data_IF_262791934566
#
_entry.id   IF_262791934566
#
_cell.length_a   1.000
_cell.length_b   1.000
_cell.length_c   1.000
_cell.angle_alpha   90.00
_cell.angle_beta   90.00
_cell.angle_gamma   90.00
#
_symmetry.space_group_name_H-M   'P 1'
#
loop_
_entity.id
_entity.type
_entity.pdbx_description
1 polymer ?
#
# COMPACT_ATOMS: atom_id res chain seq x y z
N UNK A 1 1.29 -13.29 3.22
CA UNK A 1 -0.06 -13.50 4.46
C UNK A 1 -0.73 -14.97 4.44
N UNK A 2 -0.80 -15.49 5.74
CA UNK A 2 -1.50 -16.73 5.73
C UNK A 2 -2.91 -16.83 5.23
N UNK A 3 -3.58 -17.69 5.10
CA UNK A 3 -5.16 -17.65 4.75
C UNK A 3 -6.10 -17.17 6.00
N UNK A 4 -5.71 -17.38 7.34
CA UNK A 4 -6.25 -17.09 8.21
C UNK A 4 -6.41 -15.52 8.45
N UNK A 5 -4.99 -14.92 8.40
CA UNK A 5 -5.11 -13.79 8.23
C UNK A 5 -5.52 -12.97 7.12
N UNK A 6 -5.66 -13.82 5.84
CA UNK A 6 -6.26 -13.03 4.53
C UNK A 6 -7.99 -12.65 4.60
N UNK A 7 -8.50 -14.26 5.21
CA UNK A 7 -9.63 -13.91 5.63
C UNK A 7 -10.53 -13.08 6.45
N UNK A 8 -9.30 -12.87 7.97
CA UNK A 8 -9.65 -11.93 8.86
C UNK A 8 -9.89 -10.55 8.43
N UNK A 9 -9.00 -10.32 7.37
CA UNK A 9 -9.27 -8.77 6.71
C UNK A 9 -10.45 -8.69 5.33
N UNK A 10 -10.73 -9.65 4.78
CA UNK A 10 -11.95 -9.90 3.94
C UNK A 10 -12.97 -9.45 4.48
N UNK A 11 -13.44 -10.35 6.10
CA UNK A 11 -14.24 -10.45 7.00
C UNK A 11 -14.53 -8.76 7.37
N UNK A 12 -13.68 -8.69 7.91
CA UNK A 12 -13.94 -7.25 8.59
C UNK A 12 -13.03 -5.66 8.27
N UNK A 13 -13.65 -6.09 6.97
CA UNK A 13 -12.77 -4.76 6.41
C UNK A 13 -13.90 -3.19 6.53
N UNK A 14 -14.87 -3.52 6.85
CA UNK A 14 -15.56 -2.42 6.87
C UNK A 14 -15.24 -1.76 8.47
N UNK A 15 -14.72 -2.37 9.44
CA UNK A 15 -14.09 -2.00 10.91
C UNK A 15 -12.69 -1.57 10.94
N UNK A 16 -12.15 -2.15 10.05
CA UNK A 16 -10.30 -1.65 9.86
C UNK A 16 -10.67 -0.50 8.60
N UNK A 17 -11.52 -0.38 7.81
CA UNK A 17 -11.19 0.76 7.06
C UNK A 17 -11.70 1.99 8.31
N UNK A 18 -12.48 1.91 8.74
CA UNK A 18 -13.08 3.00 10.16
C UNK A 18 -11.92 3.38 10.59
N UNK A 19 -11.35 2.13 11.29
CA UNK A 19 -10.55 2.28 12.40
C UNK A 19 -8.96 2.94 11.59
N UNK A 20 -8.39 2.56 10.44
CA UNK A 20 -7.16 2.88 10.25
C UNK A 20 -7.60 4.64 10.01
N UNK A 21 -8.94 4.97 9.08
CA UNK A 21 -9.28 6.41 8.25
C UNK A 21 -9.46 6.98 9.49
N UNK A 22 -9.35 6.88 11.08
CA UNK A 22 -9.50 7.53 12.09
C UNK A 22 -8.28 7.57 12.83
N UNK A 23 -6.98 7.49 12.11
CA UNK A 23 -5.96 7.02 12.61
C UNK A 23 -5.11 8.33 11.86
N UNK A 24 -4.24 8.80 12.10
CA UNK A 24 -3.40 9.90 11.75
C UNK A 24 -2.50 9.07 11.07
N UNK A 25 -2.20 9.96 9.84
CA UNK A 25 -0.50 9.09 9.21
C UNK A 25 0.71 9.44 9.89
N UNK A 26 1.63 8.51 10.41
CA UNK A 26 2.99 9.17 10.28
C UNK A 26 3.75 9.65 9.19
N UNK A 27 3.40 9.16 8.00
CA UNK A 27 3.54 10.07 6.88
C UNK A 27 3.41 11.56 6.88
N UNK A 28 2.64 11.62 7.28
CA UNK A 28 2.32 13.20 6.63
C UNK A 28 3.57 14.54 7.49
N UNK A 29 4.10 13.90 8.44
CA UNK A 29 5.24 14.49 8.93
C UNK A 29 6.61 13.96 8.40
N UNK A 30 6.55 12.73 7.99
CA UNK A 30 7.60 12.37 7.40
C UNK A 30 8.39 12.54 6.16
N UNK A 31 7.32 12.15 5.12
CA UNK A 31 7.31 12.44 3.77
C UNK A 31 7.66 13.84 3.44
N UNK A 32 7.65 15.18 3.70
CA UNK A 32 7.82 16.44 3.26
C UNK A 32 9.20 16.39 3.50
N UNK A 33 10.22 15.90 4.40
CA UNK A 33 11.48 15.69 4.97
C UNK A 33 11.95 14.60 4.33
N UNK A 34 11.79 13.64 4.03
CA UNK A 34 12.50 12.44 3.09
C UNK A 34 12.30 12.43 1.62
N UNK A 35 11.13 13.25 1.12
CA UNK A 35 10.62 12.84 -0.08
C UNK A 35 10.90 14.38 -1.18
N UNK A 36 11.05 14.17 -2.05
CA UNK A 36 10.83 15.57 -2.87
C UNK A 36 9.70 15.58 -3.55
N UNK A 37 9.05 16.62 -4.17
CA UNK A 37 7.77 16.67 -4.72
C UNK A 37 7.89 16.27 -5.87
N UNK A 38 6.17 15.53 -5.77
CA UNK A 38 6.24 15.08 -7.33
C UNK A 38 6.70 13.61 -8.00
N UNK A 39 8.02 12.87 -6.58
CA UNK A 39 8.49 11.72 -6.88
C UNK A 39 7.20 10.44 -6.33
N UNK A 40 7.48 9.59 -7.06
CA UNK A 40 6.27 7.98 -7.48
C UNK A 40 6.52 7.19 -6.22
N UNK A 41 5.26 7.08 -5.69
CA UNK A 41 5.29 6.01 -4.05
C UNK A 41 4.71 5.19 -4.40
N UNK A 42 5.02 3.55 -3.93
CA UNK A 42 4.22 2.63 -3.83
C UNK A 42 3.90 2.08 -1.95
N UNK A 43 2.87 1.94 -1.95
CA UNK A 43 2.28 1.46 -0.68
C UNK A 43 2.24 0.04 -0.68
N UNK A 44 2.15 -0.78 -0.21
CA UNK A 44 2.53 -2.27 -0.45
C UNK A 44 1.86 -2.82 0.91
N UNK A 45 0.17 -3.13 0.52
CA UNK A 45 0.08 -3.37 1.95
C UNK A 45 -1.14 -1.84 1.97
N UNK A 46 -1.76 -1.27 1.33
CA UNK A 46 -1.98 0.18 1.67
C UNK A 46 -3.56 0.17 2.35
N UNK A 47 -4.37 -1.23 2.55
CA UNK A 47 -5.36 -1.67 3.63
C UNK A 47 -6.45 -0.40 2.94
N UNK A 48 -6.86 0.35 3.61
CA UNK A 48 -7.87 1.58 3.93
C UNK A 48 -7.49 2.55 2.54
N UNK A 49 -6.34 2.33 2.11
CA UNK A 49 -5.99 3.70 1.03
C UNK A 49 -5.66 5.15 1.71
N UNK A 50 -5.85 5.37 3.11
CA UNK A 50 -5.32 6.15 3.85
C UNK A 50 -4.10 7.11 3.58
N UNK A 51 -3.00 6.34 3.66
CA UNK A 51 -1.63 6.90 3.26
C UNK A 51 -1.25 7.23 1.70
N UNK A 52 -2.02 6.39 0.67
CA UNK A 52 -2.09 6.50 -0.64
C UNK A 52 -3.13 7.85 -0.79
N UNK A 53 -3.95 8.09 -0.34
CA UNK A 53 -4.89 9.36 -0.04
C UNK A 53 -3.95 10.84 0.05
N UNK A 54 -3.49 10.61 1.18
CA UNK A 54 -2.86 11.39 1.87
C UNK A 54 -1.17 11.95 0.81
N UNK A 55 -0.64 11.00 0.12
CA UNK A 55 0.68 11.50 -0.65
C UNK A 55 -0.08 12.07 -1.66
N UNK A 56 -1.35 11.44 -2.65
CA UNK A 56 -1.61 12.20 -3.28
C UNK A 56 -2.76 13.74 -3.35
N UNK A 57 -2.68 13.82 -2.10
CA UNK A 57 -3.14 15.33 -1.43
C UNK A 57 -1.59 16.24 -1.35
N UNK A 58 -0.56 15.58 -0.96
CA UNK A 58 0.49 15.85 -0.59
C UNK A 58 1.29 16.38 -2.34
N UNK A 59 0.88 15.96 -3.18
CA UNK A 59 1.21 16.16 -4.73
C UNK A 59 2.46 15.04 -4.99
N UNK A 60 2.59 14.33 -4.36
CA UNK A 60 3.15 12.85 -5.00
C UNK A 60 2.07 11.83 -6.35
N UNK A 61 2.90 11.34 -6.84
CA UNK A 61 3.09 10.06 -7.71
C UNK A 61 2.23 8.76 -6.95
N UNK A 62 1.25 8.42 -6.19
CA UNK A 62 1.36 7.71 -5.37
C UNK A 62 0.43 6.36 -5.54
N UNK A 63 0.52 5.12 -5.36
CA UNK A 63 -0.06 4.28 -5.83
C UNK A 63 -0.32 3.11 -4.56
N UNK A 64 -1.12 2.13 -4.30
CA UNK A 64 -1.14 1.23 -3.18
C UNK A 64 -1.20 -0.14 -3.99
N UNK A 65 -0.78 -1.36 -3.31
CA UNK A 65 -1.54 -2.63 -3.29
C UNK A 65 -1.90 -2.89 -2.11
N UNK A 66 -3.08 -3.67 -2.55
CA UNK A 66 -3.71 -4.17 -1.22
C UNK A 66 -4.62 -5.66 -1.69
N UNK A 67 -4.47 -6.95 -1.05
CA UNK A 67 -4.75 -8.56 -1.49
C UNK A 67 -6.18 -8.49 -1.29
N UNK A 68 -6.79 -8.01 -0.06
CA UNK A 68 -8.30 -7.87 0.31
C UNK A 68 -9.03 -7.24 -0.88
N UNK A 69 -9.75 -7.57 -1.41
CA UNK A 69 -10.71 -7.52 -2.29
C UNK A 69 -12.30 -6.23 -1.84
N UNK A 70 -12.70 -7.16 -0.56
CA UNK A 70 -13.41 -6.17 0.33
C UNK A 70 -12.89 -4.86 0.29
N UNK A 71 -11.50 -4.67 1.03
CA UNK A 71 -10.80 -3.40 1.67
C UNK A 71 -10.76 -2.25 0.37
N UNK A 72 -9.99 -3.55 -1.11
CA UNK A 72 -9.84 -1.75 -1.88
C UNK A 72 -11.31 -1.79 -2.37
N UNK A 73 -11.84 -2.36 -2.50
CA UNK A 73 -13.95 -1.74 -3.27
C UNK A 73 -14.06 -0.82 -1.85
N UNK A 74 -14.22 -0.65 -0.71
CA UNK A 74 -14.55 -0.56 0.62
C UNK A 74 -13.90 1.12 0.43
N UNK A 75 -12.61 0.97 0.19
CA UNK A 75 -11.27 2.06 -0.09
C UNK A 75 -11.85 2.90 -0.72
N UNK A 76 -11.94 2.53 -2.41
CA UNK A 76 -12.22 3.20 -3.32
C UNK A 76 -14.04 3.99 -3.47
N UNK A 77 -14.55 3.52 -2.44
CA UNK A 77 -16.19 3.71 -2.35
C UNK A 77 -16.10 4.85 -1.34
N UNK A 78 -15.49 4.66 0.10
CA UNK A 78 -15.13 6.08 0.79
C UNK A 78 -14.46 7.08 0.23
N UNK A 79 -13.18 6.90 -1.05
CA UNK A 79 -12.64 7.81 -1.50
C UNK A 79 -12.73 7.87 -2.72
N UNK A 80 -13.64 8.30 -3.57
CA UNK A 80 -13.41 8.10 -5.20
C UNK A 80 -12.23 8.72 -5.91
N UNK A 81 -11.03 9.02 -5.08
CA UNK A 81 -9.76 9.89 -6.09
C UNK A 81 -8.78 8.55 -5.93
N UNK A 82 -9.02 7.23 -5.03
CA UNK A 82 -8.65 6.27 -4.84
C UNK A 82 -8.28 5.48 -6.31
N UNK A 83 -9.96 5.55 -7.38
CA UNK A 83 -9.95 5.15 -8.61
C UNK A 83 -8.73 5.20 -8.99
N UNK A 84 -8.15 3.74 -9.80
CA UNK A 84 -6.99 4.04 -10.59
C UNK A 84 -5.83 4.34 -10.13
N UNK A 85 -5.59 4.57 -8.44
CA UNK A 85 -4.05 4.34 -7.94
C UNK A 85 -4.37 2.93 -6.48
N UNK A 86 -5.16 2.57 -6.56
CA UNK A 86 -5.28 1.25 -5.73
C UNK A 86 -5.46 -0.19 -6.44
N UNK A 87 -4.46 -1.16 -6.66
CA UNK A 87 -4.13 -2.16 -7.42
C UNK A 87 -4.68 -3.26 -6.36
N UNK A 88 -5.05 -4.56 -7.02
CA UNK A 88 -4.85 -5.87 -6.06
C UNK A 88 -2.92 -6.03 -6.06
N UNK A 89 -2.85 -7.06 -5.09
CA UNK A 89 -1.58 -7.61 -5.08
C UNK A 89 -1.21 -8.35 -4.22
N UNK A 90 0.41 -8.82 -4.04
CA UNK A 90 0.46 -9.05 -2.46
C UNK A 90 1.89 -9.61 -2.60
N UNK A 91 3.26 -9.22 -1.28
CA UNK A 91 4.34 -10.33 -1.44
C UNK A 91 4.53 -11.35 -1.28
N UNK A 92 5.10 -12.27 -2.26
CA UNK A 92 6.02 -11.54 -3.29
C UNK A 92 5.84 -11.03 -4.29
N UNK A 93 4.67 -11.70 -4.91
CA UNK A 93 3.91 -11.01 -6.41
C UNK A 93 3.31 -9.98 -6.36
N UNK A 94 4.11 -9.09 -6.62
CA UNK A 94 3.43 -7.75 -7.02
C UNK A 94 2.81 -8.11 -8.76
N UNK A 95 2.02 -6.92 -8.30
CA UNK A 95 0.66 -7.23 -10.00
C UNK A 95 0.98 -6.13 -10.94
N UNK A 96 0.53 -6.91 -12.13
CA UNK A 96 0.36 -6.31 -13.40
C UNK A 96 0.89 -4.95 -13.79
N UNK A 97 -0.92 -4.94 -13.05
CA UNK A 97 -0.76 -3.36 -13.54
C UNK A 97 0.03 -2.19 -12.82
N UNK A 98 1.02 -2.67 -11.62
CA UNK A 98 2.43 -1.72 -11.57
C UNK A 98 3.59 -1.30 -12.35
N UNK A 99 3.56 -0.38 -13.26
CA UNK A 99 3.94 -0.26 -14.37
C UNK A 99 4.93 0.60 -13.99
N UNK A 100 6.28 0.52 -14.50
CA UNK A 100 7.35 1.74 -14.11
C UNK A 100 8.09 1.59 -12.88
N UNK A 101 8.84 2.10 -12.48
CA UNK A 101 10.21 2.22 -10.95
C UNK A 101 9.58 3.18 -10.56
N UNK A 102 9.54 2.82 -9.00
CA UNK A 102 9.21 3.61 -8.01
C UNK A 102 10.45 4.69 -7.47
N UNK A 103 9.92 6.04 -6.92
CA UNK A 103 10.85 6.59 -6.05
C UNK A 103 11.49 6.26 -4.64
N UNK A 104 10.03 5.84 -4.12
CA UNK A 104 10.22 5.15 -2.54
C UNK A 104 8.93 4.22 -2.44
N UNK A 105 9.44 3.06 -1.58
CA UNK A 105 8.01 2.37 -1.60
C UNK A 105 7.99 2.29 -0.02
N UNK A 106 6.80 1.93 0.62
CA UNK A 106 6.40 2.31 2.28
C UNK A 106 5.86 0.97 2.65
N UNK A 107 5.73 0.46 3.45
CA UNK A 107 5.53 -1.28 4.05
C UNK A 107 5.18 -1.06 5.64
N UNK A 108 3.69 -0.14 5.88
CA UNK A 108 2.91 -0.20 7.56
C UNK A 108 2.35 -1.09 7.42
N UNK A 109 2.88 -1.67 8.99
CA UNK A 109 2.45 -2.79 8.95
C UNK A 109 2.28 -4.63 8.39
N UNK A 110 3.28 -4.15 7.46
CA UNK A 110 3.31 -5.47 6.49
C UNK A 110 4.14 -6.71 6.71
N UNK A 111 5.46 -6.81 7.23
CA UNK A 111 6.51 -7.23 7.08
C UNK A 111 5.82 -8.57 8.26
N UNK A 112 5.29 -8.07 8.84
CA UNK A 112 4.79 -9.44 9.74
C UNK A 112 3.68 -10.15 9.28
N UNK A 113 3.19 -10.01 8.52
CA UNK A 113 2.47 -11.04 7.53
C UNK A 113 2.77 -11.68 6.98
N UNK A 114 4.54 -11.38 6.25
CA UNK A 114 5.10 -12.56 5.26
C UNK A 114 6.13 -14.05 6.20
N UNK A 115 5.43 -14.58 5.47
CA UNK A 115 6.40 -16.15 6.16
C UNK A 115 7.23 -15.85 5.70
N UNK A 116 8.46 -16.42 6.78
CA UNK A 116 10.07 -16.29 6.70
C UNK A 116 10.46 -16.69 5.32
N UNK A 117 9.95 -17.81 4.62
CA UNK A 117 10.59 -18.72 3.18
C UNK A 117 9.89 -17.84 2.75
N UNK A 118 9.77 -16.79 2.36
CA UNK A 118 9.05 -15.40 1.36
C UNK A 118 9.57 -14.51 1.37
N UNK A 119 9.94 -13.97 2.91
CA UNK A 119 10.86 -12.48 3.03
C UNK A 119 12.04 -12.24 1.91
N UNK A 120 12.98 -13.27 1.61
CA UNK A 120 13.56 -12.73 0.65
C UNK A 120 12.96 -12.28 -0.56
N UNK A 121 12.13 -13.47 -1.54
CA UNK A 121 11.59 -13.19 -2.52
C UNK A 121 10.67 -11.64 -2.70
N UNK A 122 9.88 -11.62 -1.41
CA UNK A 122 9.62 -10.51 -1.25
C UNK A 122 10.34 -9.12 -1.32
N UNK A 123 11.48 -9.35 -0.63
CA UNK A 123 12.61 -8.06 -0.70
C UNK A 123 12.80 -8.10 -1.92
N UNK A 124 13.23 -8.78 -2.47
CA UNK A 124 13.65 -8.71 -4.31
C UNK A 124 12.98 -8.46 -5.25
N UNK A 125 11.26 -8.99 -5.34
CA UNK A 125 10.21 -8.27 -5.68
C UNK A 125 10.41 -6.40 -5.24
N UNK A 126 10.32 -6.22 -4.34
CA UNK A 126 10.31 -4.47 -4.12
C UNK A 126 11.75 -4.23 -4.32
N UNK A 127 12.85 -4.91 -4.64
CA UNK A 127 14.35 -4.17 -4.86
C UNK A 127 13.77 -3.82 -6.66
N UNK A 128 13.52 -4.62 -7.32
CA UNK A 128 13.13 -4.97 -8.93
C UNK A 128 11.69 -3.49 -8.90
N UNK A 129 11.48 -2.94 -8.02
CA UNK A 129 10.33 -1.79 -8.26
C UNK A 129 10.40 -0.55 -8.27
N UNK A 130 12.07 -0.59 -7.43
CA UNK A 130 12.62 1.10 -6.63
C UNK A 130 13.66 1.02 -8.27
N UNK A 131 13.32 2.54 -8.29
CA UNK A 131 14.72 3.16 -9.13
C UNK A 131 16.33 2.78 -8.71
N UNK A 132 16.82 2.65 -10.10
CA UNK A 132 18.25 2.66 -9.69
C UNK A 132 18.67 3.95 -8.89
N UNK A 133 19.19 4.13 -7.38
CA UNK A 133 19.99 5.05 -6.68
C UNK A 133 21.29 4.99 -7.24
#
# INVERSE_FOLDING_TARGET
MDEKTAKYYENHAQDLLKRYNSAESPLASLVPVLFEKGQRVLDVGCGSGRDVSLLLEMGYDAYGIEPSDSLRELSVKSNPKLDGHIFKGSLPYLHDELTGEYDHIILSAVLMHIPDNSLFESAYSLRSMLKKG
#
